data_IF_182332743472
#
_entry.id   IF_182332743472
#
_cell.length_a   1.000
_cell.length_b   1.000
_cell.length_c   1.000
_cell.angle_alpha   90.00
_cell.angle_beta   90.00
_cell.angle_gamma   90.00
#
_symmetry.space_group_name_H-M   'P 1'
#
loop_
_entity.id
_entity.type
_entity.pdbx_description
1 polymer ?
#
# COMPACT_ATOMS: atom_id res chain seq x y z
N UNK A 1 -5.09 44.41 -0.85
CA UNK A 1 -4.64 43.58 0.00
C UNK A 1 -4.93 42.34 -0.56
N UNK A 2 -6.47 42.12 -1.55
CA UNK A 2 -7.07 40.80 -1.96
C UNK A 2 -5.89 40.32 -3.15
N UNK A 3 -5.65 41.29 -3.69
CA UNK A 3 -4.65 40.78 -4.82
C UNK A 3 -3.09 40.46 -4.41
N UNK A 4 -3.16 40.66 -3.30
CA UNK A 4 -1.62 39.74 -2.28
C UNK A 4 -1.77 38.53 -1.75
N UNK A 5 -3.42 38.99 -1.25
CA UNK A 5 -3.83 37.44 -0.32
C UNK A 5 -4.17 36.23 -1.61
N UNK A 6 -4.75 36.60 -3.16
CA UNK A 6 -5.07 35.82 -4.10
C UNK A 6 -3.26 35.13 -4.52
N UNK A 7 -2.53 36.06 -4.60
CA UNK A 7 -1.21 35.81 -5.08
C UNK A 7 -0.50 34.46 -3.76
N UNK A 8 -0.87 34.68 -2.42
CA UNK A 8 -0.49 33.71 -1.84
C UNK A 8 -0.95 32.48 -1.93
N UNK A 9 -2.27 32.67 -2.41
CA UNK A 9 -2.99 31.38 -2.17
C UNK A 9 -2.65 30.58 -3.22
N UNK A 10 -2.29 31.04 -4.55
CA UNK A 10 -2.17 30.16 -5.63
C UNK A 10 -0.70 29.83 -5.52
N UNK A 11 0.45 31.04 -5.15
CA UNK A 11 1.59 30.29 -4.91
C UNK A 11 1.81 29.26 -3.69
N UNK A 12 1.06 29.03 -2.57
CA UNK A 12 0.39 27.91 -1.34
C UNK A 12 0.11 26.72 -2.37
N UNK A 13 -0.94 26.49 -3.47
CA UNK A 13 -0.99 25.76 -3.91
C UNK A 13 0.33 25.11 -4.47
N UNK A 14 0.57 25.82 -5.67
CA UNK A 14 1.58 25.45 -6.62
C UNK A 14 2.50 25.03 -5.60
N UNK A 15 3.31 25.80 -4.23
CA UNK A 15 4.21 24.75 -3.57
C UNK A 15 3.50 23.59 -2.90
N UNK A 16 2.44 23.26 -2.48
CA UNK A 16 1.98 22.34 -2.51
C UNK A 16 1.87 20.61 -3.17
N UNK A 17 1.73 21.31 -4.21
CA UNK A 17 1.41 20.18 -5.52
C UNK A 17 3.01 19.79 -5.54
N UNK A 18 3.94 21.25 -5.68
CA UNK A 18 5.44 20.67 -6.05
C UNK A 18 6.05 19.91 -4.56
N UNK A 19 5.83 19.97 -3.69
CA UNK A 19 5.93 19.73 -2.45
C UNK A 19 5.45 18.09 -3.03
N UNK A 20 4.60 17.61 -2.88
CA UNK A 20 3.78 16.33 -3.43
C UNK A 20 4.44 15.43 -4.30
N UNK A 21 5.26 16.30 -5.25
CA UNK A 21 5.70 15.60 -6.45
C UNK A 21 7.03 15.20 -5.82
N UNK A 22 8.17 15.80 -5.17
CA UNK A 22 9.59 15.80 -4.38
C UNK A 22 9.36 14.45 -3.53
N UNK A 23 7.79 14.40 -2.48
CA UNK A 23 7.52 13.09 -1.62
C UNK A 23 7.17 12.13 -2.36
N UNK A 24 6.41 11.84 -3.72
CA UNK A 24 6.04 10.85 -4.50
C UNK A 24 7.10 10.45 -5.04
N UNK A 25 8.50 11.28 -5.55
CA UNK A 25 9.39 10.40 -6.15
C UNK A 25 10.42 10.06 -5.21
N UNK A 26 10.68 10.55 -3.94
CA UNK A 26 11.45 10.25 -3.09
C UNK A 26 10.81 8.56 -2.25
N UNK A 27 9.36 8.96 -1.83
CA UNK A 27 8.53 8.00 -1.18
C UNK A 27 8.37 6.63 -1.95
N UNK A 28 8.23 6.88 -3.69
CA UNK A 28 8.04 6.02 -4.15
C UNK A 28 8.00 4.54 -4.41
N UNK A 29 8.98 4.37 -3.84
CA UNK A 29 9.75 2.66 -3.19
C UNK A 29 8.64 2.28 -2.09
N UNK A 30 8.54 3.75 -1.23
CA UNK A 30 7.71 2.85 0.13
C UNK A 30 6.04 3.18 -0.26
N UNK A 31 5.80 3.68 -1.16
CA UNK A 31 4.16 3.27 -2.31
C UNK A 31 3.99 2.09 -1.75
N UNK A 32 5.29 1.50 -2.79
CA UNK A 32 5.13 0.11 -3.82
C UNK A 32 5.20 -0.65 -2.22
N UNK A 33 6.23 -0.52 -1.26
CA UNK A 33 5.79 -1.22 -0.29
C UNK A 33 4.54 -1.63 0.60
N UNK A 34 4.06 -0.01 0.75
CA UNK A 34 2.64 -0.17 1.05
C UNK A 34 1.58 -0.97 0.41
N UNK A 35 1.88 -1.01 -0.91
CA UNK A 35 0.86 -1.93 -1.67
C UNK A 35 1.21 -3.25 -1.31
N UNK A 36 2.73 -3.75 -1.70
CA UNK A 36 3.05 -5.14 -0.77
C UNK A 36 2.33 -5.61 0.16
N UNK A 37 2.33 -4.66 1.22
CA UNK A 37 2.03 -5.07 2.49
C UNK A 37 0.37 -4.86 2.46
N UNK A 38 -0.01 -4.23 2.24
CA UNK A 38 -1.61 -4.75 2.04
C UNK A 38 -2.11 -5.50 0.87
N UNK A 39 -1.32 -5.94 -0.05
CA UNK A 39 -1.84 -7.61 -0.90
C UNK A 39 -1.33 -8.71 0.15
N UNK A 40 0.06 -9.38 1.11
CA UNK A 40 0.10 -9.41 2.15
C UNK A 40 -0.75 -9.43 2.75
N UNK A 41 -1.41 -8.56 3.68
CA UNK A 41 -2.49 -8.35 4.57
C UNK A 41 -3.80 -9.55 3.99
N UNK A 42 -4.30 -8.58 3.17
CA UNK A 42 -5.46 -9.54 2.43
C UNK A 42 -5.12 -10.83 1.77
N UNK A 43 -3.60 -11.66 1.51
CA UNK A 43 -3.48 -12.60 1.51
C UNK A 43 -3.21 -13.99 2.95
N UNK A 44 -3.08 -13.13 3.96
CA UNK A 44 -3.04 -13.48 5.40
C UNK A 44 -4.44 -13.99 5.76
N UNK A 45 -5.02 -12.66 5.34
CA UNK A 45 -6.63 -13.06 5.82
C UNK A 45 -7.28 -13.79 5.21
N UNK A 46 -7.61 -14.41 3.85
CA UNK A 46 -7.65 -14.91 2.62
C UNK A 46 -6.78 -16.46 3.67
N UNK A 47 -6.28 -16.84 3.51
CA UNK A 47 -5.24 -17.91 4.47
C UNK A 47 -6.29 -18.23 5.91
N UNK A 48 -5.74 -17.47 6.65
CA UNK A 48 -6.96 -17.22 8.04
C UNK A 48 -8.28 -18.13 7.98
N UNK A 49 -8.87 -17.14 6.69
CA UNK A 49 -10.50 -17.72 6.67
C UNK A 49 -10.69 -19.18 6.05
N UNK A 50 -9.41 -19.72 5.11
CA UNK A 50 -9.32 -20.92 4.58
C UNK A 50 -8.76 -22.11 5.33
N UNK A 51 -7.80 -21.48 6.65
CA UNK A 51 -7.13 -22.43 7.81
C UNK A 51 -8.63 -22.57 9.07
N UNK A 52 -9.87 -21.71 9.12
CA UNK A 52 -11.06 -21.79 9.76
C UNK A 52 -12.30 -22.72 9.34
N UNK A 53 -12.26 -22.60 7.63
CA UNK A 53 -13.24 -22.80 7.59
C UNK A 53 -13.19 -24.58 7.02
N UNK A 54 -11.99 -24.45 6.35
CA UNK A 54 -11.24 -25.82 5.71
C UNK A 54 -9.90 -25.86 5.58
N UNK A 55 -9.26 -26.67 6.72
CA UNK A 55 -8.19 -26.81 7.02
C UNK A 55 -6.94 -27.84 6.02
N UNK A 56 -7.89 -28.78 5.57
CA UNK A 56 -7.55 -29.46 4.59
C UNK A 56 -6.76 -28.64 2.78
N UNK A 57 -7.86 -27.59 2.61
CA UNK A 57 -7.33 -26.89 1.59
C UNK A 57 -6.32 -25.97 2.54
N UNK A 58 -6.07 -25.14 3.48
CA UNK A 58 -4.89 -24.73 3.95
C UNK A 58 -3.90 -25.09 3.95
N UNK A 59 -3.65 -26.59 4.68
CA UNK A 59 -2.67 -27.49 4.28
C UNK A 59 -1.95 -27.60 2.92
N UNK A 60 -3.38 -27.74 2.05
CA UNK A 60 -2.34 -27.77 0.73
C UNK A 60 -1.99 -26.34 0.10
N UNK A 61 -2.87 -25.28 0.40
CA UNK A 61 -1.89 -24.29 0.01
C UNK A 61 -0.32 -23.90 0.92
N UNK A 62 -0.30 -24.21 1.99
CA UNK A 62 0.89 -23.98 2.45
C UNK A 62 2.06 -25.09 1.94
N UNK A 63 1.51 -25.92 1.82
CA UNK A 63 2.36 -27.10 1.19
C UNK A 63 3.03 -26.65 -0.48
N UNK A 64 2.03 -26.21 -1.81
CA UNK A 64 2.22 -25.66 -2.87
C UNK A 64 3.01 -23.93 -2.56
N UNK A 65 2.95 -23.46 -1.54
CA UNK A 65 3.37 -22.05 -1.51
C UNK A 65 4.77 -22.61 -1.07
N UNK A 66 5.15 -23.30 0.15
CA UNK A 66 6.52 -23.77 0.71
C UNK A 66 7.65 -24.37 -0.18
N UNK A 67 6.67 -24.96 -0.91
CA UNK A 67 7.26 -26.52 -2.41
C UNK A 67 8.07 -27.57 -1.07
N UNK A 68 7.55 -27.54 0.25
CA UNK A 68 7.72 -28.51 0.88
C UNK A 68 6.45 -29.63 1.19
N UNK A 69 6.53 -30.48 0.59
CA UNK A 69 5.74 -31.53 0.99
C UNK A 69 5.83 -32.02 2.19
N UNK A 70 4.80 -32.27 3.39
CA UNK A 70 4.51 -32.53 4.40
C UNK A 70 4.97 -34.50 4.58
#
# INVERSE_FOLDING_TARGET
MVRSIVGFSVFAVVSMVLLKVIFALMFGVLGIVGVILKLAIWGFLIYLILKIFAPGTAARMKEVITGRPA
#
